data_IF_155221660382
#
_entry.id   IF_155221660382
#
_cell.length_a   1.000
_cell.length_b   1.000
_cell.length_c   1.000
_cell.angle_alpha   90.00
_cell.angle_beta   90.00
_cell.angle_gamma   90.00
#
_symmetry.space_group_name_H-M   'P 1'
#
loop_
_entity.id
_entity.type
_entity.pdbx_description
1 polymer ?
#
# COMPACT_ATOMS: atom_id res chain seq x y z
N UNK A 1 -9.68 -11.55 23.23
CA UNK A 1 -10.19 -10.97 22.16
C UNK A 1 -11.59 -10.88 21.52
N UNK A 2 -12.55 -10.11 21.46
CA UNK A 2 -14.11 -10.15 21.70
C UNK A 2 -14.50 -10.17 20.19
N UNK A 3 -15.22 -10.69 19.42
CA UNK A 3 -15.91 -10.48 17.90
C UNK A 3 -15.77 -9.07 17.34
N UNK A 4 -16.58 -7.91 18.41
CA UNK A 4 -16.49 -6.76 17.69
C UNK A 4 -15.20 -6.07 18.03
N UNK A 5 -14.28 -6.50 18.73
CA UNK A 5 -12.79 -5.70 17.89
C UNK A 5 -11.82 -6.25 16.83
N UNK A 6 -11.99 -7.20 16.79
CA UNK A 6 -11.76 -7.83 15.01
C UNK A 6 -12.73 -7.23 14.44
N UNK A 7 -13.54 -7.30 14.25
CA UNK A 7 -14.47 -6.29 13.30
C UNK A 7 -13.85 -4.72 12.99
N UNK A 8 -13.93 -4.56 14.28
CA UNK A 8 -13.67 -2.62 14.46
C UNK A 8 -12.67 -2.51 13.88
N UNK A 9 -11.06 -3.33 14.21
CA UNK A 9 -9.61 -3.50 13.75
C UNK A 9 -10.24 -3.06 11.92
N UNK A 10 -10.58 -4.63 11.74
CA UNK A 10 -10.85 -5.04 10.21
C UNK A 10 -11.42 -3.94 9.45
N UNK A 11 -11.87 -2.48 10.37
CA UNK A 11 -12.53 -1.50 9.30
C UNK A 11 -12.07 -0.23 9.69
N UNK A 12 -11.08 -0.48 9.98
CA UNK A 12 -10.17 0.89 9.71
C UNK A 12 -9.08 1.11 8.56
N UNK A 13 -9.32 2.14 7.97
CA UNK A 13 -9.07 2.62 7.04
C UNK A 13 -7.19 2.51 7.06
N UNK A 14 -7.15 3.28 8.18
CA UNK A 14 -5.47 3.38 8.84
C UNK A 14 -4.82 1.97 9.00
N UNK A 15 -5.07 1.42 9.37
CA UNK A 15 -4.82 0.37 9.59
C UNK A 15 -4.55 -0.51 8.54
N UNK A 16 -6.09 -0.89 7.49
CA UNK A 16 -5.63 -1.28 6.16
C UNK A 16 -4.62 -0.91 5.48
N UNK A 17 -4.25 0.24 5.63
CA UNK A 17 -3.23 1.42 4.84
C UNK A 17 -1.83 0.76 5.09
N UNK A 18 -1.47 0.38 6.15
CA UNK A 18 0.06 0.51 6.99
C UNK A 18 -0.13 -1.26 6.67
N UNK A 19 -0.82 -2.39 7.53
CA UNK A 19 -0.93 -3.64 7.44
C UNK A 19 -2.22 -3.93 6.54
N UNK A 20 -2.38 -4.18 5.14
CA UNK A 20 -3.53 -4.82 4.72
C UNK A 20 -3.44 -6.36 4.68
N UNK A 21 -2.29 -6.89 5.60
CA UNK A 21 -3.07 -8.17 5.49
C UNK A 21 -4.02 -8.62 6.86
N UNK A 22 -4.22 -7.19 7.89
CA UNK A 22 -5.50 -7.35 9.07
C UNK A 22 -6.92 -7.06 7.79
N UNK A 23 -6.88 -6.99 7.14
CA UNK A 23 -7.90 -6.86 6.42
C UNK A 23 -8.14 -8.20 5.68
N UNK A 24 -7.27 -9.55 5.23
CA UNK A 24 -7.57 -10.52 4.82
C UNK A 24 -8.49 -11.58 5.19
N UNK A 25 -9.59 -12.18 4.08
CA UNK A 25 -9.93 -13.36 5.08
C UNK A 25 -9.30 -14.24 6.10
N UNK A 26 -9.54 -14.60 7.18
CA UNK A 26 -8.62 -15.59 7.71
C UNK A 26 -9.01 -16.99 7.39
N UNK A 27 -8.40 -17.86 6.77
CA UNK A 27 -8.27 -18.80 6.51
C UNK A 27 -8.27 -20.08 7.90
N UNK A 28 -9.91 -20.79 8.00
CA UNK A 28 -9.86 -21.81 9.19
C UNK A 28 -9.05 -22.77 8.79
N UNK A 29 -8.63 -23.76 9.97
CA UNK A 29 -7.85 -24.73 10.30
C UNK A 29 -8.61 -25.90 9.37
N UNK A 30 -9.86 -25.75 9.72
CA UNK A 30 -10.57 -27.01 9.18
C UNK A 30 -11.41 -26.94 7.96
N UNK A 31 -10.96 -26.25 6.67
CA UNK A 31 -11.59 -25.65 5.69
C UNK A 31 -11.35 -26.67 4.84
N UNK A 32 -11.62 -26.69 3.94
CA UNK A 32 -11.40 -28.09 2.80
C UNK A 32 -10.79 -27.45 1.84
N UNK A 33 -9.68 -28.29 1.00
CA UNK A 33 -8.61 -27.94 0.00
C UNK A 33 -9.29 -26.95 -0.79
N UNK A 34 -10.31 -26.94 -1.80
CA UNK A 34 -10.81 -26.13 -2.52
C UNK A 34 -11.42 -24.61 -2.21
N UNK A 35 -11.79 -24.88 -0.44
CA UNK A 35 -12.54 -23.94 0.12
C UNK A 35 -11.36 -22.91 0.56
N UNK A 36 -10.10 -23.67 0.92
CA UNK A 36 -8.67 -22.74 1.08
C UNK A 36 -8.13 -21.78 -0.03
N UNK A 37 -8.32 -22.81 -1.33
CA UNK A 37 -7.99 -21.82 -2.22
C UNK A 37 -9.00 -20.42 -2.82
N UNK A 38 -10.00 -20.96 -2.82
CA UNK A 38 -11.06 -19.81 -2.99
C UNK A 38 -10.71 -18.88 -2.09
N UNK A 39 -10.67 -18.50 -0.65
CA UNK A 39 -10.19 -17.94 0.30
C UNK A 39 -8.92 -17.15 -0.61
N UNK A 40 -7.56 -18.20 -0.54
CA UNK A 40 -6.62 -17.31 -1.35
C UNK A 40 -6.64 -16.47 -2.89
N UNK A 41 -7.60 -17.05 -3.20
CA UNK A 41 -7.55 -16.49 -5.20
C UNK A 41 -8.64 -14.99 -4.36
N UNK A 42 -9.94 -14.96 -3.38
CA UNK A 42 -9.93 -13.47 -2.94
C UNK A 42 -9.01 -12.85 -2.34
N UNK A 43 -8.47 -13.36 -1.38
CA UNK A 43 -7.25 -12.35 -0.36
C UNK A 43 -6.37 -11.72 -1.53
N UNK A 44 -6.13 -12.55 -2.79
CA UNK A 44 -5.10 -11.99 -3.64
C UNK A 44 -5.55 -10.84 -4.83
N UNK A 45 -6.42 -11.27 -4.89
CA UNK A 45 -7.35 -10.14 -5.83
C UNK A 45 -7.19 -8.95 -5.05
N UNK A 46 -8.08 -8.83 -3.96
CA UNK A 46 -8.43 -7.98 -2.72
C UNK A 46 -6.88 -7.33 -2.53
N UNK A 47 -6.15 -8.01 -2.38
CA UNK A 47 -4.65 -7.21 -2.16
C UNK A 47 -4.18 -6.49 -2.82
N UNK A 48 -3.95 -7.27 -4.32
CA UNK A 48 -3.68 -6.50 -5.52
C UNK A 48 -4.06 -5.49 -5.86
N UNK A 49 -5.70 -5.48 -5.91
CA UNK A 49 -6.32 -4.32 -6.36
C UNK A 49 -6.26 -3.45 -5.16
N UNK A 50 -6.25 -3.45 -3.79
CA UNK A 50 -5.90 -2.38 -2.84
C UNK A 50 -4.78 -2.05 -2.69
N UNK A 51 -3.27 -2.40 -3.01
CA UNK A 51 -2.48 -2.05 -2.90
C UNK A 51 -2.14 -1.23 -4.42
N UNK A 52 -2.17 -1.75 -5.53
CA UNK A 52 -2.30 -1.06 -6.77
C UNK A 52 -2.89 0.50 -6.78
N UNK A 53 -3.98 0.72 -6.62
CA UNK A 53 -4.92 1.94 -6.31
C UNK A 53 -3.61 2.75 -4.79
N UNK A 54 -2.72 2.29 -4.37
CA UNK A 54 -1.82 3.26 -3.35
C UNK A 54 -0.71 3.47 -4.26
N UNK A 55 -0.39 2.28 -4.44
CA UNK A 55 0.96 2.64 -5.60
C UNK A 55 1.09 3.47 -6.57
N UNK A 56 -0.17 3.69 -7.41
CA UNK A 56 -0.72 4.27 -8.40
C UNK A 56 -0.37 5.93 -8.12
N UNK A 57 -1.36 5.58 -6.96
CA UNK A 57 -1.66 7.66 -6.01
C UNK A 57 -0.05 8.24 -5.66
N UNK A 58 0.79 7.29 -5.33
CA UNK A 58 2.04 7.77 -4.53
C UNK A 58 2.94 7.97 -5.81
N UNK A 59 3.12 7.19 -7.07
CA UNK A 59 3.52 7.25 -8.55
C UNK A 59 3.22 8.88 -8.70
N UNK A 60 1.89 8.76 -8.94
CA UNK A 60 1.72 9.76 -9.65
C UNK A 60 2.02 11.66 -9.03
N UNK A 61 1.72 10.84 -7.46
CA UNK A 61 2.11 12.14 -6.65
C UNK A 61 3.71 12.62 -7.11
N UNK A 62 4.22 11.38 -7.15
CA UNK A 62 5.84 11.49 -6.78
C UNK A 62 6.34 11.94 -8.39
N UNK A 63 5.73 11.82 -9.56
CA UNK A 63 5.91 12.21 -10.46
C UNK A 63 5.39 13.52 -11.04
N UNK A 64 4.19 13.68 -10.25
CA UNK A 64 4.10 15.30 -9.97
C UNK A 64 5.18 16.09 -9.34
N UNK A 65 5.39 15.94 -8.40
CA UNK A 65 6.66 16.57 -7.97
C UNK A 65 7.85 16.49 -8.26
N UNK A 66 7.85 15.88 -9.09
CA UNK A 66 9.41 15.43 -9.73
C UNK A 66 9.59 16.50 -11.45
N UNK A 67 8.52 16.78 -11.86
CA UNK A 67 7.94 17.43 -12.72
C UNK A 67 7.63 19.13 -11.96
N UNK A 68 7.45 19.37 -10.91
CA UNK A 68 7.59 20.70 -10.33
C UNK A 68 8.73 20.95 -9.89
N UNK A 69 9.69 20.14 -9.16
CA UNK A 69 10.85 20.50 -8.90
C UNK A 69 11.41 20.21 -10.36
N UNK A 70 11.69 19.38 -11.35
CA UNK A 70 12.60 19.98 -12.92
C UNK A 70 11.94 21.67 -13.07
N UNK A 71 10.69 21.79 -13.06
CA UNK A 71 10.24 23.36 -13.72
C UNK A 71 10.89 24.71 -12.51
N UNK A 72 11.06 24.26 -11.37
CA UNK A 72 11.53 24.82 -10.21
C UNK A 72 12.57 24.98 -10.61
N UNK A 73 13.77 24.21 -11.24
CA UNK A 73 15.04 24.38 -11.23
C UNK A 73 16.02 25.51 -12.25
N UNK A 74 14.70 26.23 -13.44
CA UNK A 74 15.08 27.17 -13.73
C UNK A 74 15.47 28.55 -12.70
N UNK A 75 16.61 29.41 -13.51
CA UNK A 75 16.91 30.59 -12.41
C UNK A 75 16.34 32.04 -11.91
N UNK A 76 14.86 31.57 -13.08
CA UNK A 76 14.05 32.43 -12.83
C UNK A 76 13.05 32.32 -11.53
N UNK A 77 13.02 31.07 -11.22
CA UNK A 77 12.62 30.24 -10.11
C UNK A 77 13.18 30.87 -8.54
N UNK A 78 12.07 31.31 -8.20
CA UNK A 78 13.02 31.37 -6.01
C UNK A 78 13.35 29.92 -5.45
N UNK A 79 14.39 29.86 -5.36
CA UNK A 79 15.23 28.73 -4.63
C UNK A 79 14.92 27.85 -3.92
N UNK A 80 13.58 28.80 -2.72
CA UNK A 80 12.94 28.05 -1.91
C UNK A 80 11.67 27.02 -2.71
N UNK A 81 11.03 27.65 -4.00
CA UNK A 81 9.89 26.85 -4.27
C UNK A 81 10.98 25.63 -4.86
N UNK A 82 12.04 25.90 -5.84
CA UNK A 82 12.92 24.88 -6.09
C UNK A 82 12.95 23.41 -4.73
N UNK A 83 13.29 23.91 -3.67
CA UNK A 83 13.90 23.40 -2.28
C UNK A 83 12.15 22.36 -1.82
N UNK A 84 11.38 23.15 -1.74
CA UNK A 84 9.96 22.46 -1.37
C UNK A 84 9.28 21.34 -2.37
N UNK A 85 9.66 21.81 -3.76
CA UNK A 85 9.58 20.92 -4.77
C UNK A 85 10.24 19.65 -4.57
N UNK A 86 11.38 19.63 -4.42
CA UNK A 86 12.34 18.29 -3.83
C UNK A 86 12.47 17.68 -2.78
N UNK A 87 12.08 18.47 -2.04
CA UNK A 87 11.23 17.41 -0.86
C UNK A 87 10.37 16.89 -0.62
N UNK A 88 9.02 17.57 -1.34
CA UNK A 88 7.75 17.07 -1.75
C UNK A 88 8.39 15.93 -2.44
N UNK A 89 9.27 15.48 -3.29
CA UNK A 89 9.11 14.95 -4.80
C UNK A 89 10.02 13.62 -3.64
N UNK A 90 10.84 13.95 -2.22
CA UNK A 90 11.71 13.20 -1.67
C UNK A 90 10.60 12.28 -0.88
N UNK A 91 9.72 13.28 -0.15
CA UNK A 91 8.80 12.54 0.75
C UNK A 91 7.54 11.41 -0.25
N UNK A 92 7.16 11.89 -1.45
CA UNK A 92 6.48 11.16 -2.36
C UNK A 92 7.64 9.83 -3.00
N UNK A 93 8.47 9.99 -2.88
CA UNK A 93 9.51 8.88 -3.18
C UNK A 93 9.23 8.01 -2.29
N UNK A 94 9.17 8.55 -0.99
CA UNK A 94 9.38 7.64 0.14
C UNK A 94 8.12 6.50 0.55
N UNK A 95 7.16 7.53 0.22
CA UNK A 95 5.83 6.92 0.66
C UNK A 95 5.49 5.64 -0.91
N UNK A 96 6.11 5.63 -1.71
CA UNK A 96 6.29 5.19 -3.08
C UNK A 96 6.91 4.07 -2.70
N UNK A 97 7.82 3.72 -2.00
CA UNK A 97 9.00 2.69 -1.75
C UNK A 97 7.95 2.02 -0.68
N UNK A 98 7.41 2.14 0.30
CA UNK A 98 7.47 2.05 1.57
C UNK A 98 5.65 1.31 0.79
N UNK A 99 4.92 1.81 0.24
CA UNK A 99 3.90 0.83 -0.53
C UNK A 99 3.94 -0.55 -0.98
N UNK A 100 5.12 -0.38 -1.91
CA UNK A 100 6.16 -0.93 -2.71
C UNK A 100 6.82 -2.48 -1.90
N UNK A 101 6.99 -1.88 -0.32
CA UNK A 101 7.58 -2.46 0.34
C UNK A 101 6.62 -3.87 1.34
N UNK A 102 5.05 -2.69 1.77
CA UNK A 102 4.12 -3.12 2.40
C UNK A 102 3.50 -4.56 1.45
N UNK A 103 3.61 -3.77 -0.11
CA UNK A 103 2.97 -5.34 -1.01
C UNK A 103 3.62 -6.19 -0.92
N UNK A 104 4.77 -6.50 -1.02
CA UNK A 104 6.18 -7.43 -1.03
C UNK A 104 5.88 -8.00 0.16
N UNK A 105 5.94 -7.76 1.19
CA UNK A 105 5.43 -8.46 2.91
C UNK A 105 3.86 -8.91 2.94
N UNK A 106 3.30 -8.38 2.48
CA UNK A 106 2.10 -8.96 2.54
C UNK A 106 1.91 -10.15 1.33
N UNK A 107 2.19 -9.59 0.11
CA UNK A 107 2.44 -11.01 -1.05
C UNK A 107 2.88 -12.27 0.07
N UNK A 108 3.80 -12.12 -0.02
CA UNK A 108 4.76 -13.06 0.87
C UNK A 108 3.86 -14.07 1.94
N UNK A 109 3.48 -13.22 3.03
CA UNK A 109 2.28 -13.76 4.30
C UNK A 109 1.57 -14.35 3.13
N UNK A 110 0.80 -14.15 2.04
CA UNK A 110 -0.09 -14.75 1.26
C UNK A 110 1.01 -16.62 1.05
N UNK A 111 1.49 -16.35 0.34
CA UNK A 111 2.55 -17.44 -0.20
C UNK A 111 2.78 -18.17 1.18
N UNK A 112 3.35 -17.70 1.91
CA UNK A 112 3.47 -18.47 3.13
C UNK A 112 2.07 -19.39 4.41
N UNK A 113 1.16 -18.85 3.83
CA UNK A 113 -0.69 -19.32 3.79
C UNK A 113 -0.91 -20.37 3.19
N UNK A 114 -0.05 -20.45 2.08
CA UNK A 114 -0.02 -21.64 1.05
C UNK A 114 0.33 -23.08 1.21
N UNK A 115 1.23 -22.93 2.04
CA UNK A 115 1.83 -24.20 2.47
C UNK A 115 1.35 -24.64 3.45
#
# INVERSE_FOLDING_TARGET
>A
MTPSEERARAGSVWLRFWWPNAALEPTPAHVSAPERAAIRTRNYVWLKTYMDIYILRWGALWAACLLLALLAADDAVPGVLFAIALTATMMAFFGLFSMILIYRRASRALEDRAV
#
